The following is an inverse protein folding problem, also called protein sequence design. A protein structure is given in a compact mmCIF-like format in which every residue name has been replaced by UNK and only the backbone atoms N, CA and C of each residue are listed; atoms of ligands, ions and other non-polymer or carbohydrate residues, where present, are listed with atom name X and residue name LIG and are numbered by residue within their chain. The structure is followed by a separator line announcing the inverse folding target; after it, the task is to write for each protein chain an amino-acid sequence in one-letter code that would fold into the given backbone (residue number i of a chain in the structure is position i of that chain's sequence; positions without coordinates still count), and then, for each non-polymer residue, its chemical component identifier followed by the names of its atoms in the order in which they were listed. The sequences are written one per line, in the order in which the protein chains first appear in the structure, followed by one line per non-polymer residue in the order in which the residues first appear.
data_IF_942075057144
#
_entry.id   IF_942075057144
#
_cell.length_a   1.000
_cell.length_b   1.000
_cell.length_c   1.000
_cell.angle_alpha   90.00
_cell.angle_beta   90.00
_cell.angle_gamma   90.00
#
_symmetry.space_group_name_H-M   'P 1'
#
loop_
_entity.id
_entity.type
_entity.pdbx_description
1 polymer ?
#
# COMPACT_ATOMS: atom_id res chain seq x y z
N UNK A 1 7.00 -8.24 13.33
CA UNK A 1 8.11 -7.49 13.18
C UNK A 1 6.96 -5.97 13.05
N UNK A 2 5.98 -5.91 12.52
CA UNK A 2 4.87 -4.54 12.11
C UNK A 2 4.93 -3.72 13.62
N UNK A 3 4.33 -4.44 14.26
CA UNK A 3 4.04 -3.70 15.57
C UNK A 3 5.42 -2.79 16.55
N UNK A 4 6.69 -3.64 16.66
CA UNK A 4 7.87 -3.12 17.04
C UNK A 4 8.15 -1.90 16.62
N UNK A 5 8.61 -1.91 14.87
CA UNK A 5 8.67 -0.93 14.21
C UNK A 5 7.45 0.53 14.67
N UNK A 6 6.35 -0.23 13.90
CA UNK A 6 5.29 1.17 13.84
C UNK A 6 4.91 1.78 15.63
N UNK A 7 5.32 0.90 16.71
CA UNK A 7 5.59 1.17 17.80
C UNK A 7 6.63 2.67 17.96
N UNK A 8 7.93 1.96 17.61
CA UNK A 8 9.24 2.89 17.60
C UNK A 8 8.81 3.88 16.71
N UNK A 9 8.25 4.12 15.28
CA UNK A 9 7.94 5.33 14.57
C UNK A 9 7.27 6.12 14.94
N UNK A 10 5.92 5.76 15.95
CA UNK A 10 4.77 6.65 16.11
C UNK A 10 5.10 7.02 17.17
N UNK A 11 6.49 6.77 18.06
CA UNK A 11 7.09 7.29 19.15
C UNK A 11 8.13 8.49 19.04
N UNK A 12 8.94 7.84 18.15
CA UNK A 12 10.34 8.81 17.50
C UNK A 12 10.30 9.45 16.28
N UNK A 13 8.89 9.69 15.52
CA UNK A 13 8.57 10.65 14.70
C UNK A 13 7.39 11.36 14.63
N UNK A 14 7.61 13.10 14.52
CA UNK A 14 6.90 14.19 14.66
C UNK A 14 6.30 14.27 13.55
N UNK A 15 6.02 13.41 12.62
CA UNK A 15 5.53 13.71 11.07
C UNK A 15 4.48 13.59 11.14
N UNK A 16 3.22 14.05 10.64
CA UNK A 16 2.18 13.56 10.40
C UNK A 16 1.74 12.63 8.93
N UNK A 17 2.69 12.53 7.75
CA UNK A 17 3.25 11.51 7.21
C UNK A 17 3.10 10.15 7.54
N UNK A 18 4.21 10.13 8.55
CA UNK A 18 4.61 9.23 9.06
C UNK A 18 3.78 8.61 9.54
N UNK A 19 2.62 9.07 10.13
CA UNK A 19 1.52 8.75 11.19
C UNK A 19 0.80 7.66 10.06
N UNK A 20 0.18 8.60 9.19
CA UNK A 20 -0.23 8.33 8.19
C UNK A 20 -0.02 7.01 7.18
N UNK A 21 1.49 6.69 7.22
CA UNK A 21 2.28 5.65 6.41
C UNK A 21 1.66 4.30 7.25
N UNK A 22 2.13 4.48 8.80
CA UNK A 22 1.69 3.57 9.67
C UNK A 22 0.56 2.96 10.18
N UNK A 23 -0.51 4.03 9.54
CA UNK A 23 -1.69 4.00 9.43
C UNK A 23 -2.47 2.96 8.00
N UNK A 24 -2.12 3.17 7.17
CA UNK A 24 -1.86 2.49 5.83
C UNK A 24 -1.41 1.00 5.96
N UNK A 25 -0.09 1.16 6.38
CA UNK A 25 0.35 -0.54 6.63
C UNK A 25 -0.25 -0.96 7.78
N UNK A 26 0.07 -0.52 9.02
CA UNK A 26 -1.31 -1.11 9.71
C UNK A 26 -2.47 -2.15 9.34
N UNK A 27 -3.15 -1.07 8.30
CA UNK A 27 -4.17 -1.51 7.53
C UNK A 27 -3.95 -2.67 6.52
N UNK A 28 -2.54 -2.90 5.85
CA UNK A 28 -2.98 -3.52 4.80
C UNK A 28 -2.07 -5.15 5.24
N UNK A 29 -1.38 -4.67 6.61
CA UNK A 29 -0.50 -6.10 7.07
C UNK A 29 -2.09 -6.82 7.94
N UNK A 30 -2.39 -6.06 8.79
CA UNK A 30 -3.76 -6.70 9.43
C UNK A 30 -4.77 -7.22 8.35
N UNK A 31 -4.76 -6.71 6.79
CA UNK A 31 -5.39 -7.43 5.62
C UNK A 31 -5.22 -8.20 5.09
N UNK A 32 -3.66 -8.50 4.92
CA UNK A 32 -2.66 -10.44 4.74
C UNK A 32 -3.42 -10.98 6.18
N UNK A 33 -2.85 -10.69 7.28
CA UNK A 33 -3.08 -11.44 8.54
C UNK A 33 -4.23 -12.16 8.20
N UNK A 34 -5.36 -11.41 7.86
CA UNK A 34 -6.83 -12.28 7.77
C UNK A 34 -6.91 -13.06 6.77
N UNK A 35 -6.39 -12.63 5.55
CA UNK A 35 -6.30 -13.59 4.65
C UNK A 35 -5.65 -14.99 4.68
N UNK A 36 -4.58 -14.79 5.01
CA UNK A 36 -3.37 -15.83 5.73
C UNK A 36 -4.33 -17.06 6.77
N UNK A 37 -5.17 -16.14 7.84
CA UNK A 37 -6.03 -17.09 8.58
C UNK A 37 -6.94 -17.46 8.45
N UNK A 38 -7.81 -16.87 7.48
CA UNK A 38 -9.12 -17.80 6.53
C UNK A 38 -9.56 -18.07 4.99
N UNK A 39 -8.18 -17.73 4.65
CA UNK A 39 -8.38 -18.59 3.21
C UNK A 39 -9.51 -18.21 2.47
N UNK A 40 -9.31 -16.37 2.39
CA UNK A 40 -10.11 -15.95 1.00
C UNK A 40 -10.19 -16.22 -0.16
N UNK A 41 -11.97 -16.23 -1.06
CA UNK A 41 -11.40 -16.60 -2.32
C UNK A 41 -10.80 -15.44 -2.91
N UNK A 42 -10.21 -15.66 -4.26
CA UNK A 42 -9.31 -14.80 -5.10
C UNK A 42 -9.93 -13.28 -5.01
N UNK A 43 -11.31 -13.28 -5.55
CA UNK A 43 -12.20 -12.31 -5.77
C UNK A 43 -12.09 -11.26 -4.28
N UNK A 44 -12.49 -11.90 -3.02
CA UNK A 44 -12.65 -10.93 -1.99
C UNK A 44 -11.19 -10.65 -1.87
N UNK A 45 -10.25 -11.46 -1.59
CA UNK A 45 -8.87 -11.05 -1.73
C UNK A 45 -8.52 -9.60 -2.44
N UNK A 46 -9.01 -9.81 -4.19
CA UNK A 46 -8.42 -8.60 -4.72
C UNK A 46 -9.17 -7.59 -4.16
N UNK A 47 -10.67 -7.58 -3.55
CA UNK A 47 -11.89 -6.91 -3.59
C UNK A 47 -11.06 -5.75 -2.00
N UNK A 48 -10.82 -6.57 -1.12
CA UNK A 48 -10.30 -5.95 -0.10
C UNK A 48 -8.92 -5.14 -0.29
N UNK A 49 -7.95 -5.92 -0.68
CA UNK A 49 -6.58 -5.06 -1.22
C UNK A 49 -7.20 -3.57 -2.17
N UNK A 50 -7.85 -3.60 -3.03
CA UNK A 50 -8.58 -2.35 -3.86
C UNK A 50 -8.71 -1.38 -2.30
N UNK A 51 -9.49 -2.25 -2.31
CA UNK A 51 -10.11 -1.30 -1.14
C UNK A 51 -9.71 0.15 -0.21
N UNK A 52 -8.39 -1.11 0.28
CA UNK A 52 -7.42 -0.50 1.62
C UNK A 52 -6.51 0.42 0.57
N UNK A 53 -5.88 -0.10 -0.19
CA UNK A 53 -5.01 0.78 -1.43
C UNK A 53 -5.90 2.14 -1.82
N UNK A 54 -7.47 2.28 -1.95
CA UNK A 54 -8.09 3.47 -2.76
C UNK A 54 -8.12 4.25 -1.29
N UNK A 55 -8.56 3.50 0.02
CA UNK A 55 -8.18 4.09 1.26
C UNK A 55 -6.81 5.15 1.70
N UNK A 56 -5.96 4.25 1.51
CA UNK A 56 -4.28 5.11 1.03
C UNK A 56 -4.25 6.40 0.64
N UNK A 57 -4.26 5.86 -0.81
CA UNK A 57 -4.65 6.88 -2.23
C UNK A 57 -5.58 8.32 -0.85
N UNK A 58 -6.89 8.14 -1.24
CA UNK A 58 -7.41 8.74 -0.72
C UNK A 58 -7.50 10.02 0.71
N UNK A 59 -6.78 9.40 1.79
CA UNK A 59 -6.91 9.63 2.82
C UNK A 59 -5.57 10.40 3.48
N UNK A 60 -4.54 9.49 2.65
CA UNK A 60 -3.53 9.50 3.50
C UNK A 60 -2.18 10.61 1.85
N UNK A 61 -3.25 10.16 1.16
CA UNK A 61 -2.36 10.78 0.06
C UNK A 61 -1.08 10.40 -0.61
N UNK A 62 -1.34 8.88 -0.63
CA UNK A 62 0.01 8.25 -0.88
C UNK A 62 -0.52 7.62 -2.56
N UNK A 63 -0.14 8.89 -3.35
CA UNK A 63 -0.22 8.63 -4.81
C UNK A 63 0.88 9.24 -5.69
N UNK A 64 1.36 8.00 -6.51
CA UNK A 64 2.61 8.40 -7.42
C UNK A 64 2.04 9.41 -8.49
N UNK A 65 2.55 10.55 -8.21
CA UNK A 65 1.86 12.15 -9.22
C UNK A 65 2.88 11.88 -10.69
N UNK A 66 3.89 11.33 -10.28
CA UNK A 66 5.12 11.74 -11.18
C UNK A 66 5.96 10.25 -11.84
N UNK A 67 6.66 9.83 -12.35
CA UNK A 67 7.50 8.97 -12.78
C UNK A 67 8.86 9.47 -13.22
N UNK A 68 10.14 9.37 -12.50
CA UNK A 68 10.83 9.76 -13.11
C UNK A 68 11.99 8.72 -14.35
N UNK A 69 12.27 8.65 -15.78
CA UNK A 69 13.19 8.22 -16.59
C UNK A 69 14.07 7.74 -16.19
N UNK A 70 15.02 6.35 -16.52
CA UNK A 70 16.38 6.47 -16.17
C UNK A 70 16.74 7.33 -17.04
N UNK A 71 16.36 7.83 -18.30
CA UNK A 71 17.15 9.40 -19.19
C UNK A 71 16.54 10.95 -18.77
N UNK A 72 16.39 10.88 -17.55
CA UNK A 72 16.55 12.13 -17.00
C UNK A 72 14.95 12.51 -17.03
N UNK A 73 14.13 12.45 -18.30
CA UNK A 73 12.80 12.73 -18.22
C UNK A 73 11.69 12.05 -17.41
N UNK A 74 10.80 13.52 -16.64
CA UNK A 74 9.81 13.34 -15.48
C UNK A 74 8.52 13.09 -16.33
N UNK A 75 7.83 12.26 -16.52
CA UNK A 75 6.90 12.16 -17.08
C UNK A 75 5.58 12.74 -15.39
N UNK A 76 4.82 13.69 -15.63
CA UNK A 76 3.44 13.85 -14.47
C UNK A 76 2.02 13.12 -15.01
N UNK A 77 1.75 12.22 -14.43
CA UNK A 77 0.77 11.22 -14.44
C UNK A 77 -0.99 12.52 -14.22
N UNK A 78 -0.97 13.14 -13.61
CA UNK A 78 -1.85 13.63 -13.83
C UNK A 78 -3.13 12.74 -13.32
N UNK A 79 -4.23 13.10 -14.06
CA UNK A 79 -5.50 11.94 -13.45
C UNK A 79 -5.11 10.59 -13.54
N UNK A 80 -4.07 10.28 -14.46
CA UNK A 80 -3.67 8.46 -14.53
C UNK A 80 -2.87 8.58 -12.74
N UNK A 81 -2.85 9.66 -11.81
CA UNK A 81 -1.98 9.33 -10.83
C UNK A 81 -2.63 7.79 -9.58
N UNK A 82 -3.91 8.23 -9.59
CA UNK A 82 -4.75 7.37 -9.00
C UNK A 82 -4.74 5.53 -9.61
N UNK A 83 -5.15 6.03 -10.56
CA UNK A 83 -5.02 4.78 -11.48
C UNK A 83 -3.50 3.51 -11.22
N UNK A 84 -2.86 4.14 -11.38
CA UNK A 84 -1.25 3.49 -11.61
C UNK A 84 -0.87 3.68 -9.94
N UNK A 85 -1.21 4.33 -9.45
CA UNK A 85 -0.98 3.88 -7.80
C UNK A 85 -1.82 2.59 -7.11
N UNK A 86 -2.94 2.75 -7.94
CA UNK A 86 -3.41 1.28 -7.35
C UNK A 86 -3.33 0.59 -7.93
N UNK A 87 -2.65 0.32 -9.38
CA UNK A 87 -2.49 -0.81 -9.78
C UNK A 87 -1.01 -1.18 -9.14
N UNK A 88 -0.21 -0.14 -8.78
CA UNK A 88 1.42 -0.26 -7.68
C UNK A 88 1.20 -0.95 -6.65
N UNK A 89 0.34 -0.47 -6.10
CA UNK A 89 -0.51 -1.20 -4.46
C UNK A 89 -0.37 -2.32 -4.39
N UNK A 90 -1.66 -2.90 -5.54
CA UNK A 90 -2.44 -4.27 -5.33
C UNK A 90 -1.15 -5.09 -6.28
N UNK A 91 -1.08 -4.53 -7.14
CA UNK A 91 0.45 -5.46 -7.92
C UNK A 91 1.65 -5.82 -7.22
N UNK A 92 1.93 -4.76 -6.12
CA UNK A 92 2.83 -5.28 -5.39
C UNK A 92 2.88 -6.51 -4.10
N UNK A 93 1.46 -6.04 -3.66
CA UNK A 93 1.02 -7.08 -2.25
C UNK A 93 0.74 -8.38 -3.16
N UNK A 94 0.21 -8.89 -4.25
CA UNK A 94 0.14 -10.08 -5.19
C UNK A 94 1.36 -10.52 -5.90
N UNK A 95 2.33 -9.38 -6.17
CA UNK A 95 3.72 -10.08 -6.45
C UNK A 95 4.59 -10.65 -4.86
N UNK A 96 4.30 -10.09 -3.97
CA UNK A 96 4.87 -10.50 -2.41
C UNK A 96 4.69 -12.09 -2.49
N UNK A 97 2.78 -12.14 -2.62
CA UNK A 97 2.31 -13.17 -1.62
C UNK A 97 2.31 -14.16 -3.30
N UNK A 98 2.81 -13.89 -4.38
CA UNK A 98 2.99 -15.00 -5.60
C UNK A 98 4.64 -15.24 -5.11
N UNK A 99 5.71 -14.66 -4.22
CA UNK A 99 6.58 -15.19 -4.42
C UNK A 99 6.75 -15.77 -2.86
N UNK A 100 6.27 -15.50 -2.36
CA UNK A 100 6.08 -16.29 -0.77
C UNK A 100 5.46 -17.52 -1.21
N UNK A 101 4.70 -18.14 -1.86
CA UNK A 101 4.48 -19.11 -2.48
C UNK A 101 3.15 -19.93 -1.69
N UNK A 102 1.87 -18.85 -2.27
CA UNK A 102 0.76 -19.06 -2.69
C UNK A 102 0.79 -19.99 -4.01
#
# INVERSE_FOLDING_TARGET
MYIGFGLSAALFSTNQKTLGLLLAAAAITTLMVFDDLRGMSPLMKLASQVAVSLLAIWIFGFEIPRVALPTGHVIELGWLAVPISLLWFVGLQNTINLIDGV
#
